data_IF_402909999252
#
_entry.id   IF_402909999252
#
_cell.length_a   1.000
_cell.length_b   1.000
_cell.length_c   1.000
_cell.angle_alpha   90.00
_cell.angle_beta   90.00
_cell.angle_gamma   90.00
#
_symmetry.space_group_name_H-M   'P 1'
#
loop_
_entity.id
_entity.type
_entity.pdbx_description
1 polymer ?
#
# COMPACT_ATOMS: atom_id res chain seq x y z
N UNK A 1 32.17 -16.59 -13.80
CA UNK A 1 30.94 -16.14 -14.47
C UNK A 1 30.04 -16.08 -13.03
N UNK A 2 29.32 -14.99 -12.61
CA UNK A 2 28.46 -14.61 -11.66
C UNK A 2 27.29 -15.44 -12.53
N UNK A 3 26.55 -16.50 -11.70
CA UNK A 3 25.26 -17.56 -12.38
C UNK A 3 23.93 -16.39 -12.12
N UNK A 4 23.43 -15.82 -12.91
CA UNK A 4 22.70 -15.13 -13.32
C UNK A 4 21.32 -16.21 -12.62
N UNK A 5 20.62 -15.11 -11.67
CA UNK A 5 19.09 -15.63 -10.61
C UNK A 5 18.60 -16.26 -11.55
N UNK A 6 17.33 -17.35 -11.20
CA UNK A 6 16.19 -17.98 -12.04
C UNK A 6 15.46 -17.24 -11.36
N UNK A 7 14.71 -16.40 -12.05
CA UNK A 7 13.63 -15.81 -11.92
C UNK A 7 12.86 -16.52 -11.91
N UNK A 8 12.46 -16.84 -13.43
CA UNK A 8 11.61 -17.64 -14.12
C UNK A 8 10.83 -18.72 -13.44
N UNK A 9 12.07 -19.20 -13.37
CA UNK A 9 11.59 -20.08 -11.44
C UNK A 9 11.36 -20.02 -10.32
N UNK A 10 11.83 -19.07 -9.92
CA UNK A 10 10.81 -18.25 -9.00
C UNK A 10 9.30 -17.94 -8.81
N UNK A 11 9.16 -17.05 -10.32
CA UNK A 11 7.38 -17.39 -10.81
C UNK A 11 6.87 -18.43 -10.86
N UNK A 12 7.41 -19.41 -11.47
CA UNK A 12 7.16 -20.62 -11.43
C UNK A 12 6.16 -21.17 -10.55
N UNK A 13 7.02 -21.28 -9.20
CA UNK A 13 6.95 -21.74 -8.14
C UNK A 13 5.36 -21.16 -7.70
N UNK A 14 5.64 -19.64 -7.60
CA UNK A 14 4.10 -19.08 -7.70
C UNK A 14 3.11 -19.05 -8.22
N UNK A 15 3.50 -19.57 -9.66
CA UNK A 15 2.49 -19.62 -10.50
C UNK A 15 1.95 -20.49 -10.44
N UNK A 16 2.32 -21.95 -9.94
CA UNK A 16 1.78 -23.06 -9.08
C UNK A 16 0.84 -22.96 -8.51
N UNK A 17 0.91 -21.86 -7.29
CA UNK A 17 -0.20 -21.77 -6.18
C UNK A 17 -1.17 -20.61 -6.78
N UNK A 18 -1.54 -20.34 -7.97
CA UNK A 18 -2.81 -19.35 -8.13
C UNK A 18 -3.38 -20.02 -9.21
N UNK A 19 -2.95 -21.10 -10.44
CA UNK A 19 -3.40 -21.98 -11.11
C UNK A 19 -4.45 -22.79 -10.68
N UNK A 20 -4.37 -23.20 -9.13
CA UNK A 20 -4.64 -23.81 -8.52
C UNK A 20 -6.31 -23.65 -7.91
N UNK A 21 -7.31 -23.80 -7.39
CA UNK A 21 -8.66 -23.30 -6.95
C UNK A 21 -8.38 -23.04 -5.65
N UNK A 22 -7.59 -20.73 -5.88
CA UNK A 22 -8.17 -20.12 -4.54
C UNK A 22 -8.90 -20.05 -3.71
N UNK A 23 -10.07 -20.57 -4.04
CA UNK A 23 -11.14 -20.98 -2.97
C UNK A 23 -10.80 -21.89 -1.86
N UNK A 24 -9.78 -22.91 -2.00
CA UNK A 24 -9.20 -23.95 -1.21
C UNK A 24 -8.33 -23.32 -0.34
N UNK A 25 -7.59 -22.36 -0.48
CA UNK A 25 -7.32 -21.37 0.53
C UNK A 25 -7.87 -20.64 1.71
N UNK A 26 -8.72 -19.70 1.10
CA UNK A 26 -9.49 -19.14 1.50
C UNK A 26 -10.25 -20.28 2.57
N UNK A 27 -11.12 -20.94 2.04
CA UNK A 27 -11.79 -22.17 3.08
C UNK A 27 -10.72 -22.49 3.90
N UNK A 28 -9.29 -22.80 4.15
CA UNK A 28 -8.56 -23.66 4.85
C UNK A 28 -7.99 -24.91 4.17
N UNK A 29 -8.92 -25.33 3.09
CA UNK A 29 -8.81 -27.19 3.12
C UNK A 29 -7.48 -27.02 2.53
N UNK A 30 -6.54 -26.05 1.98
CA UNK A 30 -5.67 -26.33 1.48
C UNK A 30 -4.31 -24.96 2.25
N UNK A 31 -3.15 -25.60 2.47
CA UNK A 31 -2.21 -24.25 2.75
C UNK A 31 -1.34 -23.77 2.01
N UNK A 32 -1.18 -22.41 1.54
CA UNK A 32 -0.58 -21.85 0.69
C UNK A 32 1.03 -21.82 0.91
N UNK A 33 1.44 -22.43 -0.31
CA UNK A 33 2.87 -22.32 0.15
C UNK A 33 3.75 -20.95 -0.74
N UNK A 34 4.35 -20.51 0.14
CA UNK A 34 4.98 -19.21 -0.18
C UNK A 34 6.40 -19.59 -0.09
N UNK A 35 7.54 -18.64 -0.99
CA UNK A 35 8.59 -18.62 -1.11
C UNK A 35 9.17 -17.66 -0.38
N UNK A 36 10.66 -18.27 0.53
CA UNK A 36 10.98 -17.31 1.94
C UNK A 36 12.70 -17.07 0.42
N UNK A 37 12.39 -16.53 -0.48
CA UNK A 37 13.37 -15.67 -1.59
C UNK A 37 14.73 -15.87 -0.38
N UNK A 38 16.23 -16.26 -0.60
CA UNK A 38 17.06 -16.21 0.20
C UNK A 38 17.44 -14.67 0.07
N UNK A 39 18.06 -13.82 1.14
CA UNK A 39 18.25 -12.45 1.23
C UNK A 39 19.32 -12.13 0.28
N UNK A 40 20.50 -12.60 -0.28
CA UNK A 40 20.99 -12.44 -1.66
C UNK A 40 20.35 -12.76 -2.56
N UNK A 41 19.54 -12.99 -3.02
CA UNK A 41 18.38 -13.43 -4.37
C UNK A 41 17.48 -11.93 -4.40
N UNK A 42 17.11 -11.26 -2.99
CA UNK A 42 16.54 -10.41 -2.89
C UNK A 42 16.74 -9.26 -3.18
N UNK A 43 18.02 -8.89 -2.52
CA UNK A 43 19.17 -7.91 -2.88
C UNK A 43 19.60 -8.03 -4.81
N UNK A 44 19.53 -8.69 -5.38
CA UNK A 44 19.95 -9.14 -6.57
C UNK A 44 18.52 -9.13 -7.51
N UNK A 45 17.40 -8.88 -7.02
CA UNK A 45 16.04 -8.40 -7.59
C UNK A 45 15.67 -7.34 -7.11
N UNK A 46 15.93 -6.44 -6.44
CA UNK A 46 16.08 -5.44 -5.74
C UNK A 46 16.80 -4.09 -6.51
N UNK A 47 18.26 -4.63 -6.92
CA UNK A 47 19.01 -3.91 -7.55
C UNK A 47 18.32 -4.04 -9.10
N UNK A 48 18.42 -5.08 -9.77
CA UNK A 48 17.67 -5.34 -11.16
C UNK A 48 15.95 -4.69 -11.42
N UNK A 49 15.47 -4.24 -10.44
CA UNK A 49 14.23 -3.41 -10.55
C UNK A 49 14.63 -2.30 -10.71
N UNK A 50 15.66 -1.87 -9.01
CA UNK A 50 15.82 -0.48 -9.42
C UNK A 50 16.48 0.18 -10.63
N UNK A 51 17.04 -0.40 -11.29
CA UNK A 51 18.10 -0.30 -12.30
C UNK A 51 16.78 -0.41 -13.74
N UNK A 52 15.68 -0.25 -13.31
CA UNK A 52 14.52 -0.51 -14.58
C UNK A 52 13.80 0.76 -14.17
N UNK A 53 13.09 1.01 -13.13
CA UNK A 53 12.73 1.72 -12.62
C UNK A 53 13.29 3.01 -13.00
N UNK A 54 14.21 3.55 -12.40
CA UNK A 54 15.15 4.70 -12.62
C UNK A 54 15.04 5.09 -13.35
N UNK A 55 15.39 4.57 -14.80
CA UNK A 55 14.91 4.82 -16.61
C UNK A 55 13.40 5.49 -16.67
N UNK A 56 12.61 4.90 -16.33
CA UNK A 56 11.06 5.21 -16.57
C UNK A 56 10.92 6.41 -16.08
N UNK A 57 10.52 7.38 -17.23
CA UNK A 57 9.83 8.53 -16.88
C UNK A 57 8.91 8.98 -15.43
N UNK A 58 8.96 9.30 -14.52
CA UNK A 58 8.23 10.07 -13.52
C UNK A 58 6.47 9.93 -13.82
N UNK A 59 6.04 10.14 -14.96
CA UNK A 59 4.97 10.04 -15.87
C UNK A 59 5.26 9.19 -17.06
N UNK A 60 4.35 7.77 -16.67
CA UNK A 60 4.26 6.98 -17.41
C UNK A 60 3.55 6.92 -18.78
N UNK A 61 3.86 7.06 -20.17
CA UNK A 61 3.06 6.78 -21.23
C UNK A 61 2.57 5.48 -21.52
N UNK A 62 1.24 4.81 -21.19
CA UNK A 62 0.70 3.38 -21.00
C UNK A 62 -0.05 3.13 -22.04
N UNK A 63 0.53 2.10 -23.27
CA UNK A 63 -0.43 2.13 -24.62
C UNK A 63 -0.86 0.59 -24.76
N UNK A 64 -2.29 0.23 -24.55
CA UNK A 64 -3.10 -1.27 -25.27
C UNK A 64 -3.79 -1.16 -23.71
N UNK A 65 -4.31 -2.51 -23.60
CA UNK A 65 -5.43 -3.29 -22.55
C UNK A 65 -4.91 -3.51 -21.25
N UNK A 66 -4.86 -2.49 -20.14
CA UNK A 66 -4.18 -2.82 -18.91
C UNK A 66 -5.22 -3.32 -18.04
N UNK A 67 -4.83 -4.02 -16.73
CA UNK A 67 -5.59 -4.71 -15.55
C UNK A 67 -5.44 -3.27 -14.72
N UNK A 68 -5.80 -3.26 -14.18
CA UNK A 68 -5.68 -1.36 -13.43
C UNK A 68 -5.63 -2.46 -11.88
N UNK A 69 -4.73 -2.20 -10.83
CA UNK A 69 -4.71 -2.90 -9.54
C UNK A 69 -4.79 -1.67 -8.49
N UNK A 70 -5.76 -1.41 -7.83
CA UNK A 70 -5.03 -0.36 -6.79
C UNK A 70 -4.38 -0.81 -5.83
N UNK A 71 -5.15 -0.38 -4.58
CA UNK A 71 -4.05 -0.24 -3.23
C UNK A 71 -4.03 -2.19 -2.87
N UNK A 72 -2.74 -2.95 -3.25
CA UNK A 72 -3.26 -4.41 -2.28
C UNK A 72 -2.69 -4.42 -1.09
N UNK A 73 -1.87 -3.21 0.03
CA UNK A 73 -1.74 -3.15 1.54
C UNK A 73 -1.20 -4.76 1.93
N UNK A 74 -0.20 -5.29 1.08
CA UNK A 74 -0.33 -6.68 1.77
C UNK A 74 -0.96 -7.77 1.31
N UNK A 75 -2.20 -7.40 0.86
CA UNK A 75 -3.14 -9.29 0.64
C UNK A 75 -2.56 -9.56 -0.39
N UNK A 76 -1.10 -10.13 -0.13
CA UNK A 76 -0.88 -11.48 -1.18
C UNK A 76 -1.99 -12.05 -1.70
N UNK A 77 -2.44 -12.78 -1.05
CA UNK A 77 -3.87 -13.88 -1.72
C UNK A 77 -4.71 -12.81 -2.76
N UNK A 78 -4.94 -11.73 -2.49
CA UNK A 78 -5.73 -10.95 -3.64
C UNK A 78 -4.82 -11.13 -5.02
N UNK A 79 -3.69 -10.78 -4.71
CA UNK A 79 -2.97 -10.87 -5.98
C UNK A 79 -2.66 -11.62 -6.43
N UNK A 80 -2.35 -12.94 -5.60
CA UNK A 80 -2.38 -14.32 -6.50
C UNK A 80 -4.01 -14.36 -7.08
N UNK A 81 -4.95 -14.06 -6.56
CA UNK A 81 -6.60 -14.10 -7.22
C UNK A 81 -6.63 -13.52 -8.33
N UNK A 82 -5.95 -12.27 -8.50
CA UNK A 82 -6.10 -11.35 -9.48
C UNK A 82 -5.60 -11.69 -11.07
N UNK A 83 -4.17 -12.45 -10.47
CA UNK A 83 -3.38 -13.30 -11.62
C UNK A 83 -3.93 -14.58 -11.71
N UNK A 84 -4.59 -15.15 -11.23
CA UNK A 84 -5.28 -16.73 -11.46
C UNK A 84 -6.73 -16.20 -12.65
N UNK A 85 -7.22 -14.98 -12.41
CA UNK A 85 -8.32 -14.43 -12.94
C UNK A 85 -8.23 -13.85 -14.50
N UNK A 86 -6.90 -12.97 -14.22
CA UNK A 86 -6.51 -12.32 -15.28
C UNK A 86 -5.33 -12.97 -16.53
N UNK A 87 -4.39 -13.71 -16.10
CA UNK A 87 -3.72 -14.51 -16.70
C UNK A 87 -1.85 -13.99 -16.46
N UNK A 88 -1.26 -14.67 -16.94
CA UNK A 88 -0.06 -14.46 -16.59
C UNK A 88 0.71 -12.79 -17.12
N UNK A 89 1.42 -12.39 -16.57
CA UNK A 89 1.70 -10.56 -17.42
C UNK A 89 2.79 -10.92 -18.87
N UNK A 90 2.87 -12.53 -18.91
CA UNK A 90 3.39 -13.19 -20.21
C UNK A 90 2.74 -12.36 -21.57
N UNK A 91 1.35 -12.40 -21.60
CA UNK A 91 0.26 -11.94 -22.26
C UNK A 91 -0.79 -11.07 -22.28
N UNK A 92 -0.41 -10.42 -20.57
CA UNK A 92 -1.40 -9.24 -20.08
C UNK A 92 -1.04 -8.45 -19.81
N UNK A 93 -1.42 -6.72 -19.71
CA UNK A 93 -0.79 -5.99 -19.18
C UNK A 93 -1.34 -5.64 -18.01
N UNK A 94 -0.12 -5.09 -17.10
CA UNK A 94 -0.72 -4.51 -15.71
C UNK A 94 -0.27 -2.97 -15.00
N UNK A 95 -1.13 -2.37 -14.87
CA UNK A 95 -0.76 -1.11 -13.74
C UNK A 95 -1.22 -1.17 -12.12
N UNK A 96 -0.43 -1.29 -11.46
CA UNK A 96 -0.44 -1.07 -9.69
C UNK A 96 -0.43 0.55 -9.80
N UNK A 97 -1.37 0.93 -8.80
CA UNK A 97 -1.56 1.95 -8.57
C UNK A 97 -0.60 2.35 -7.41
N UNK A 98 0.18 2.20 -6.65
CA UNK A 98 1.06 1.52 -5.53
C UNK A 98 0.33 1.45 -4.37
N UNK A 99 0.24 1.73 -3.42
CA UNK A 99 0.28 1.15 -1.89
C UNK A 99 0.26 -0.53 -1.94
N UNK A 100 1.12 -0.86 -2.91
CA UNK A 100 1.81 -2.69 -2.61
C UNK A 100 2.05 -3.14 -0.83
N UNK A 101 2.53 -1.81 -0.18
CA UNK A 101 2.68 -2.48 1.37
C UNK A 101 1.31 -1.55 2.09
N UNK A 102 1.23 -1.83 3.33
CA UNK A 102 0.63 -1.25 3.98
C UNK A 102 0.53 -2.11 5.25
N UNK A 103 -0.79 -2.16 5.87
CA UNK A 103 -1.26 -3.01 7.08
C UNK A 103 -1.56 -4.13 7.43
N UNK A 104 -1.21 -5.06 5.53
CA UNK A 104 -1.72 -6.36 5.94
C UNK A 104 -0.55 -7.39 6.18
N UNK A 105 -0.27 -8.45 6.42
CA UNK A 105 0.37 -9.59 6.95
C UNK A 105 1.37 -10.29 6.09
N UNK A 106 1.06 -9.90 4.20
CA UNK A 106 2.25 -10.30 3.49
C UNK A 106 2.91 -9.51 2.78
N UNK A 107 3.39 -8.13 3.32
CA UNK A 107 3.58 -7.02 2.56
C UNK A 107 5.28 -7.38 1.45
N UNK A 108 5.58 -7.95 2.23
CA UNK A 108 7.04 -8.39 1.42
C UNK A 108 7.47 -9.38 0.50
N UNK A 109 5.67 -10.15 0.54
CA UNK A 109 5.76 -11.37 -0.49
C UNK A 109 4.88 -10.39 -1.69
N UNK A 110 3.96 -9.67 -1.18
CA UNK A 110 3.24 -9.19 -2.08
C UNK A 110 4.05 -7.79 -2.88
N UNK A 111 5.24 -7.53 -2.75
CA UNK A 111 6.42 -6.36 -2.94
C UNK A 111 7.31 -7.38 -4.27
N UNK A 112 7.99 -8.55 -3.63
CA UNK A 112 8.26 -9.12 -4.34
C UNK A 112 7.91 -9.80 -5.42
N UNK A 113 6.30 -10.47 -5.06
CA UNK A 113 6.06 -10.54 -7.19
C UNK A 113 5.90 -9.70 -7.18
N UNK A 114 5.44 -8.40 -7.28
CA UNK A 114 5.30 -7.57 -8.35
C UNK A 114 6.46 -7.13 -9.21
N UNK A 115 7.66 -7.03 -8.22
CA UNK A 115 9.06 -6.74 -8.42
C UNK A 115 9.63 -7.69 -9.45
N UNK A 116 9.13 -9.13 -9.56
CA UNK A 116 9.47 -10.38 -10.14
C UNK A 116 8.75 -10.20 -11.31
N UNK A 117 7.88 -10.01 -11.68
CA UNK A 117 6.47 -9.52 -12.62
C UNK A 117 7.78 -8.38 -13.34
N UNK A 118 7.90 -7.81 -12.75
CA UNK A 118 8.50 -6.33 -13.56
C UNK A 118 9.93 -6.62 -13.94
N UNK A 119 10.76 -7.59 -13.53
CA UNK A 119 12.13 -8.05 -13.96
C UNK A 119 11.72 -8.93 -15.28
N UNK A 120 10.74 -9.42 -15.07
CA UNK A 120 10.75 -10.61 -16.47
C UNK A 120 9.60 -10.14 -17.45
N UNK A 121 8.44 -9.22 -17.20
CA UNK A 121 8.03 -9.09 -17.92
C UNK A 121 7.92 -7.29 -17.96
N UNK A 122 9.09 -6.34 -18.13
CA UNK A 122 9.52 -4.72 -17.87
C UNK A 122 8.03 -4.00 -18.84
N UNK A 123 7.95 -4.35 -20.03
CA UNK A 123 7.06 -3.84 -20.91
C UNK A 123 5.68 -3.73 -20.65
N UNK A 124 5.36 -5.01 -19.98
CA UNK A 124 3.69 -5.33 -19.29
C UNK A 124 3.63 -5.04 -18.23
N UNK A 125 4.63 -4.71 -17.46
CA UNK A 125 4.36 -4.38 -15.74
C UNK A 125 4.31 -3.15 -15.42
N UNK A 126 3.45 -2.09 -15.05
CA UNK A 126 4.04 -0.44 -14.89
C UNK A 126 3.47 -0.38 -13.61
N UNK A 127 3.99 -0.21 -12.54
CA UNK A 127 3.90 -0.02 -11.43
C UNK A 127 4.13 1.59 -10.80
N UNK A 128 2.96 2.59 -10.46
CA UNK A 128 3.17 3.73 -9.30
C UNK A 128 3.61 3.53 -8.31
N UNK A 129 4.15 4.58 -7.40
CA UNK A 129 4.30 4.72 -6.26
C UNK A 129 2.70 5.40 -5.69
N UNK A 130 2.90 4.80 -4.62
CA UNK A 130 1.62 5.56 -3.33
C UNK A 130 2.38 6.08 -2.09
N UNK A 131 1.59 5.94 -1.51
CA UNK A 131 1.93 6.79 -0.04
C UNK A 131 2.42 5.77 1.20
N UNK A 132 2.26 4.33 1.04
CA UNK A 132 2.64 3.83 1.99
C UNK A 132 4.45 2.93 1.65
N UNK A 133 4.52 3.62 0.42
CA UNK A 133 6.40 3.02 -0.17
C UNK A 133 6.96 4.40 0.09
N UNK A 134 6.43 4.98 1.14
CA UNK A 134 7.68 5.94 1.71
C UNK A 134 8.32 5.15 3.28
N UNK A 135 9.45 5.78 3.60
CA UNK A 135 10.27 5.45 4.84
C UNK A 135 9.35 5.48 5.89
N UNK A 136 8.78 6.29 5.98
CA UNK A 136 7.95 6.91 7.37
C UNK A 136 6.28 5.84 7.83
N UNK A 137 5.99 5.41 6.41
CA UNK A 137 4.42 4.57 6.15
C UNK A 137 5.59 3.20 6.55
N UNK A 138 6.32 2.78 5.75
CA UNK A 138 6.90 1.25 6.01
C UNK A 138 7.78 1.24 7.80
N UNK A 139 7.47 2.08 8.08
CA UNK A 139 7.91 2.01 9.40
C UNK A 139 6.46 1.53 10.58
N UNK A 140 5.84 2.69 9.74
CA UNK A 140 4.66 2.87 11.28
C UNK A 140 3.66 1.42 10.73
N UNK A 141 3.51 1.17 9.60
CA UNK A 141 2.95 0.23 9.06
C UNK A 141 3.11 -1.04 8.95
N UNK A 142 4.29 -1.30 9.69
CA UNK A 142 4.86 -2.61 10.18
C UNK A 142 5.42 -3.71 8.87
N UNK A 143 5.91 -3.02 7.81
CA UNK A 143 6.91 -3.49 6.68
C UNK A 143 8.17 -3.69 7.08
N UNK A 144 8.66 -2.48 8.13
CA UNK A 144 9.93 -3.08 8.39
C UNK A 144 10.32 -4.37 9.87
N UNK A 145 9.10 -4.21 9.92
CA UNK A 145 9.10 -5.14 11.39
C UNK A 145 8.76 -6.55 10.76
N UNK A 146 7.98 -6.45 9.20
CA UNK A 146 7.58 -8.12 8.98
C UNK A 146 9.08 -8.27 7.86
N UNK A 147 9.82 -7.88 7.30
CA UNK A 147 10.83 -7.43 7.01
C UNK A 147 12.08 -8.41 8.38
N UNK A 148 12.01 -7.69 8.76
CA UNK A 148 13.18 -8.07 10.41
C UNK A 148 12.79 -9.29 10.94
N UNK A 149 11.51 -9.48 10.53
CA UNK A 149 11.18 -10.81 11.34
C UNK A 149 11.20 -11.74 10.67
N UNK A 150 11.41 -11.67 9.01
CA UNK A 150 11.54 -12.83 8.10
C UNK A 150 12.95 -13.14 7.78
N UNK A 151 14.04 -12.18 7.57
CA UNK A 151 15.00 -11.99 7.27
C UNK A 151 16.29 -11.89 8.96
N UNK A 152 15.86 -12.26 10.28
CA UNK A 152 16.69 -11.87 10.94
C UNK A 152 17.52 -10.76 11.19
N UNK A 153 16.67 -9.60 10.80
CA UNK A 153 17.63 -7.99 10.90
C UNK A 153 18.75 -8.30 9.47
N UNK A 154 18.66 -9.03 8.52
CA UNK A 154 19.56 -8.93 7.47
C UNK A 154 18.98 -7.28 7.08
N UNK A 155 20.16 -6.66 6.38
CA UNK A 155 19.96 -5.21 5.86
C UNK A 155 19.50 -5.06 4.41
N UNK A 156 18.19 -5.72 4.48
CA UNK A 156 17.19 -5.48 3.16
C UNK A 156 16.45 -3.84 3.50
N UNK A 157 16.28 -3.51 4.17
CA UNK A 157 15.25 -1.92 4.16
C UNK A 157 15.82 -1.33 3.74
N UNK A 158 17.23 -0.79 3.62
CA UNK A 158 17.69 0.16 2.99
C UNK A 158 17.58 0.06 1.65
N UNK A 159 17.97 -1.25 0.72
CA UNK A 159 17.40 -1.51 -0.41
C UNK A 159 15.91 -1.68 -0.76
N UNK A 160 14.88 -1.81 -0.05
CA UNK A 160 13.64 -1.79 -0.41
C UNK A 160 13.55 -0.03 -0.48
N UNK A 161 13.67 0.85 0.84
CA UNK A 161 13.26 2.32 0.44
C UNK A 161 14.08 2.68 -1.06
N UNK A 162 15.73 2.20 -1.07
CA UNK A 162 16.09 2.89 -2.57
C UNK A 162 15.63 2.48 -3.62
N UNK A 163 14.81 1.20 -3.82
CA UNK A 163 14.10 0.80 -4.93
C UNK A 163 12.78 1.38 -5.09
N UNK A 164 11.87 1.82 -3.91
CA UNK A 164 11.04 2.70 -3.44
C UNK A 164 10.65 4.02 -4.18
N UNK A 165 12.21 4.73 -3.79
CA UNK A 165 12.43 6.10 -3.81
C UNK A 165 12.08 6.63 -5.38
N UNK A 166 12.49 5.55 -6.59
CA UNK A 166 12.48 5.96 -7.53
C UNK A 166 11.55 4.71 -8.72
N UNK A 167 10.31 4.64 -7.79
CA UNK A 167 8.97 4.05 -8.49
C UNK A 167 8.55 5.50 -9.36
N UNK A 168 8.08 5.20 -10.48
CA UNK A 168 6.96 6.40 -10.94
C UNK A 168 5.71 6.56 -10.76
N UNK A 169 5.49 8.10 -10.52
CA UNK A 169 4.62 8.91 -9.79
C UNK A 169 3.14 8.51 -10.46
N UNK A 170 2.91 8.61 -11.60
CA UNK A 170 1.70 8.76 -12.49
C UNK A 170 1.81 7.96 -13.64
N UNK A 171 0.60 7.43 -14.26
CA UNK A 171 0.55 7.34 -15.42
C UNK A 171 -0.77 7.83 -16.59
N UNK A 172 -0.40 7.97 -18.07
CA UNK A 172 -1.30 7.80 -18.76
C UNK A 172 -1.80 6.61 -19.83
N UNK A 173 -2.89 6.15 -19.57
CA UNK A 173 -3.59 4.98 -20.32
C UNK A 173 -4.07 5.40 -21.55
N UNK A 174 -3.47 5.31 -22.71
CA UNK A 174 -3.90 5.55 -23.87
C UNK A 174 -4.41 7.03 -24.16
N UNK A 175 -3.31 7.82 -23.84
CA UNK A 175 -3.65 9.58 -23.67
C UNK A 175 -5.12 9.86 -23.49
N UNK A 176 -5.78 8.76 -22.36
CA UNK A 176 -7.08 9.50 -22.12
C UNK A 176 -7.44 8.87 -20.58
N UNK A 177 -6.85 7.94 -19.95
CA UNK A 177 -7.07 8.06 -18.89
C UNK A 177 -5.61 8.21 -17.34
N UNK A 178 -5.88 9.41 -17.05
CA UNK A 178 -4.90 9.59 -15.66
C UNK A 178 -4.98 8.62 -14.22
N UNK A 179 -3.88 8.02 -14.26
CA UNK A 179 -3.56 7.34 -13.49
C UNK A 179 -2.57 7.70 -12.16
N UNK A 180 -2.97 7.40 -10.67
CA UNK A 180 -2.49 8.29 -9.51
C UNK A 180 -2.64 7.46 -8.49
N UNK A 181 -2.16 7.22 -7.52
CA UNK A 181 -2.29 6.29 -6.03
C UNK A 181 -3.36 7.65 -5.30
N UNK A 182 -2.91 9.01 -5.05
CA UNK A 182 -3.36 9.98 -4.56
C UNK A 182 -4.88 10.52 -4.61
N UNK A 183 -4.15 11.27 -5.65
CA UNK A 183 -5.28 12.37 -6.28
C UNK A 183 -4.89 13.63 -7.29
N UNK A 184 -5.82 14.38 -7.54
CA UNK A 184 -5.61 15.58 -8.23
C UNK A 184 -5.45 16.90 -7.06
N UNK A 185 -5.08 18.19 -7.37
CA UNK A 185 -5.10 19.16 -6.84
C UNK A 185 -4.11 20.12 -7.29
N UNK A 186 -4.53 21.52 -6.59
CA UNK A 186 -4.33 22.80 -7.38
C UNK A 186 -3.22 23.06 -7.99
N UNK A 187 -2.08 22.42 -7.60
CA UNK A 187 -0.56 22.62 -8.32
C UNK A 187 -0.56 21.65 -9.67
N UNK A 188 -0.99 20.76 -10.14
CA UNK A 188 -0.92 20.04 -11.39
C UNK A 188 -1.59 20.79 -12.68
N UNK A 189 -0.88 21.21 -13.18
CA UNK A 189 -1.87 22.67 -13.80
C UNK A 189 -1.43 21.36 -15.03
N UNK A 190 -0.61 21.17 -15.06
CA UNK A 190 -0.13 20.47 -16.45
C UNK A 190 0.88 19.03 -16.36
N UNK A 191 0.63 17.92 -17.71
CA UNK A 191 1.52 16.53 -17.64
C UNK A 191 2.84 16.78 -17.44
N UNK A 192 3.87 18.10 -17.91
CA UNK A 192 4.84 18.30 -18.00
C UNK A 192 5.40 18.45 -16.72
N UNK A 193 4.41 19.44 -16.15
CA UNK A 193 5.21 19.44 -14.15
C UNK A 193 5.65 18.13 -13.38
N UNK A 194 4.61 17.05 -13.84
CA UNK A 194 4.46 15.36 -13.08
C UNK A 194 5.75 15.26 -14.00
N UNK A 195 5.73 15.34 -15.35
CA UNK A 195 7.03 14.57 -15.81
C UNK A 195 8.55 14.85 -15.38
N UNK A 196 8.01 16.57 -15.00
CA UNK A 196 9.69 16.77 -14.84
C UNK A 196 10.30 16.75 -13.34
N UNK A 197 9.35 16.09 -12.51
CA UNK A 197 9.74 15.63 -10.86
C UNK A 197 10.92 14.64 -11.14
N UNK A 198 11.89 14.64 -10.66
CA UNK A 198 12.92 14.46 -10.59
C UNK A 198 12.64 12.95 -9.33
N UNK A 199 13.19 11.92 -9.45
CA UNK A 199 13.72 10.74 -8.35
C UNK A 199 14.92 10.62 -8.48
N UNK A 200 15.38 10.00 -7.29
CA UNK A 200 14.29 10.03 -6.36
C UNK A 200 13.95 10.48 -5.14
N UNK A 201 12.81 10.15 -4.59
CA UNK A 201 11.87 11.14 -3.91
C UNK A 201 12.14 10.59 -2.25
N UNK A 202 12.89 10.88 -1.26
CA UNK A 202 12.77 10.25 -0.01
C UNK A 202 11.50 10.74 0.82
N UNK A 203 11.00 12.34 0.01
CA UNK A 203 10.06 12.82 1.30
C UNK A 203 9.44 13.88 0.21
N UNK A 204 8.29 14.19 1.16
CA UNK A 204 7.20 14.45 0.14
C UNK A 204 7.03 16.55 0.33
N UNK A 205 8.48 16.72 -0.29
CA UNK A 205 9.04 18.44 0.14
C UNK A 205 8.23 19.30 -0.81
N UNK A 206 7.12 18.91 -1.44
CA UNK A 206 6.80 20.06 -2.49
C UNK A 206 4.86 20.22 -2.71
N UNK A 207 4.21 20.49 -2.54
CA UNK A 207 2.87 20.68 -2.73
C UNK A 207 2.43 19.61 -4.10
N UNK A 208 2.99 19.77 -5.02
CA UNK A 208 2.15 19.02 -6.18
C UNK A 208 3.10 17.36 -6.16
N UNK A 209 3.69 16.81 -4.96
CA UNK A 209 3.93 15.60 -4.49
C UNK A 209 3.42 15.58 -3.59
N UNK A 210 2.82 16.40 -2.52
CA UNK A 210 1.66 16.12 -1.54
C UNK A 210 0.32 15.46 -2.07
N UNK A 211 -0.22 16.57 -3.34
CA UNK A 211 -1.25 16.54 -3.87
C UNK A 211 -1.67 15.48 -4.66
N UNK A 212 -0.37 14.68 -5.13
CA UNK A 212 -0.32 13.54 -6.04
C UNK A 212 -0.54 12.28 -5.41
N UNK A 213 -0.03 12.32 -4.00
CA UNK A 213 0.14 10.97 -2.74
C UNK A 213 -1.25 10.79 -2.26
N UNK A 214 -1.63 12.20 -1.99
CA UNK A 214 -2.90 12.12 -0.48
C UNK A 214 -3.72 13.01 -0.64
N UNK A 215 -4.28 13.69 -2.00
CA UNK A 215 -5.48 13.94 -2.43
C UNK A 215 -6.45 13.27 -2.04
N UNK A 216 -7.71 13.08 -1.73
CA UNK A 216 -9.07 12.18 -1.78
C UNK A 216 -10.22 12.99 -2.55
N UNK A 217 -11.02 12.19 -3.36
CA UNK A 217 -12.35 12.93 -3.48
C UNK A 217 -13.18 13.24 -2.29
N UNK A 218 -14.18 14.12 -2.75
CA UNK A 218 -15.39 14.58 -1.95
C UNK A 218 -16.51 14.46 -2.26
N UNK A 219 -17.43 14.71 -1.61
CA UNK A 219 -19.02 15.11 -2.13
C UNK A 219 -19.37 16.32 -1.35
N UNK A 220 -18.49 16.59 -0.39
CA UNK A 220 -19.08 17.83 0.32
C UNK A 220 -18.70 19.22 -0.39
N UNK A 221 -18.16 19.24 -1.28
CA UNK A 221 -17.84 20.45 -1.97
C UNK A 221 -17.19 20.26 -3.51
N UNK A 222 -17.33 21.55 -4.32
CA UNK A 222 -17.41 21.08 -5.61
C UNK A 222 -16.03 21.30 -6.49
N UNK A 223 -15.20 22.12 -5.50
CA UNK A 223 -14.11 22.50 -6.27
C UNK A 223 -12.99 21.81 -4.93
N UNK A 224 -11.79 22.48 -4.67
CA UNK A 224 -11.07 21.94 -3.84
C UNK A 224 -10.68 21.96 -2.63
N UNK A 225 -10.61 21.79 -1.82
CA UNK A 225 -10.73 22.02 -0.08
C UNK A 225 -9.25 21.80 0.47
N UNK A 226 -8.81 22.65 1.18
CA UNK A 226 -7.00 21.90 1.56
C UNK A 226 -7.66 21.25 2.99
N UNK A 227 -6.83 19.77 3.05
CA UNK A 227 -7.27 19.08 4.63
C UNK A 227 -7.04 19.80 5.85
N UNK A 228 -7.61 19.74 6.86
CA UNK A 228 -6.70 19.92 8.31
C UNK A 228 -5.52 20.13 8.87
N UNK A 229 -4.72 18.83 7.92
CA UNK A 229 -3.21 18.31 8.33
C UNK A 229 -2.10 19.08 7.44
N UNK A 230 -2.53 20.03 6.45
CA UNK A 230 -1.75 20.18 5.13
C UNK A 230 -1.24 19.29 4.21
N UNK A 231 -1.84 17.95 4.53
CA UNK A 231 -1.57 16.85 3.59
C UNK A 231 -2.17 16.44 2.89
N UNK A 232 -2.71 17.29 1.37
CA UNK A 232 -3.28 17.58 0.39
C UNK A 232 -4.68 18.34 0.61
N UNK A 233 -5.40 17.54 -0.79
CA UNK A 233 -6.76 18.57 -0.83
C UNK A 233 -7.84 17.87 -1.15
N UNK A 234 -8.87 18.16 -0.50
CA UNK A 234 -9.89 17.11 -1.07
C UNK A 234 -10.44 17.93 -2.34
N UNK A 235 -10.99 17.40 -3.37
CA UNK A 235 -11.40 17.33 -4.76
C UNK A 235 -12.62 16.66 -5.29
N UNK A 236 -13.67 17.89 -5.25
CA UNK A 236 -14.83 17.66 -5.53
C UNK A 236 -15.38 17.04 -7.70
N UNK A 237 -16.55 17.33 -8.11
CA UNK A 237 -17.05 16.83 -8.99
C UNK A 237 -15.93 17.66 -10.20
N UNK A 238 -16.66 19.26 -10.09
CA UNK A 238 -16.30 20.41 -10.79
C UNK A 238 -14.85 20.44 -10.58
N UNK A 239 -13.60 20.59 -9.25
CA UNK A 239 -12.26 20.11 -9.56
C UNK A 239 -11.63 18.85 -10.61
N UNK A 240 -12.62 17.65 -10.39
CA UNK A 240 -12.21 16.69 -11.63
C UNK A 240 -12.45 17.16 -12.84
N UNK A 241 -13.43 17.70 -12.80
CA UNK A 241 -13.85 18.10 -14.43
C UNK A 241 -13.10 18.93 -15.19
N UNK A 242 -12.94 19.90 -14.69
CA UNK A 242 -12.07 21.00 -14.79
C UNK A 242 -10.46 20.70 -15.06
N UNK A 243 -9.82 19.20 -14.61
CA UNK A 243 -8.81 18.50 -14.56
C UNK A 243 -8.28 17.91 -15.50
N UNK A 244 -9.41 17.55 -15.69
CA UNK A 244 -10.09 16.50 -17.13
C UNK A 244 -9.72 17.30 -17.82
N UNK A 245 -10.40 18.28 -18.43
CA UNK A 245 -10.99 19.17 -19.42
C UNK A 245 -9.72 19.99 -20.06
N UNK A 246 -8.88 20.39 -18.98
CA UNK A 246 -7.55 21.29 -18.94
C UNK A 246 -6.46 20.06 -19.13
N UNK A 247 -6.74 18.90 -19.12
CA UNK A 247 -5.52 17.50 -19.89
C UNK A 247 -5.58 17.51 -20.60
N UNK A 248 -7.03 17.55 -21.32
CA UNK A 248 -7.85 17.04 -22.51
C UNK A 248 -8.13 15.27 -22.17
N UNK A 249 -8.26 14.68 -21.20
CA UNK A 249 -8.37 13.16 -20.27
C UNK A 249 -9.98 12.68 -20.18
N UNK A 250 -10.25 12.19 -20.02
CA UNK A 250 -11.48 11.48 -19.95
C UNK A 250 -12.10 11.01 -18.22
N UNK A 251 -10.87 10.45 -17.64
CA UNK A 251 -11.18 9.32 -16.74
C UNK A 251 -9.72 9.57 -15.73
N UNK A 252 -10.16 9.82 -14.55
CA UNK A 252 -8.90 9.65 -13.53
C UNK A 252 -9.03 8.03 -13.22
N UNK A 253 -8.29 7.25 -12.91
CA UNK A 253 -7.99 6.27 -12.13
C UNK A 253 -7.38 6.52 -10.52
N UNK A 254 -8.01 5.87 -9.29
CA UNK A 254 -7.05 6.14 -8.28
C UNK A 254 -7.27 5.09 -7.14
N UNK A 255 -6.01 4.76 -6.39
CA UNK A 255 -6.58 3.74 -4.91
C UNK A 255 -6.56 4.76 -3.54
N UNK A 256 -5.48 4.27 -2.72
CA UNK A 256 -5.21 4.76 -0.74
C UNK A 256 -6.64 4.71 -0.75
N UNK A 257 -7.65 4.99 -1.15
CA UNK A 257 -8.79 4.90 -0.16
C UNK A 257 -9.35 3.18 0.26
N UNK A 258 -9.69 2.88 1.08
CA UNK A 258 -10.55 1.92 0.78
C UNK A 258 -12.60 1.58 0.67
N UNK A 259 -12.76 1.00 0.03
CA UNK A 259 -14.08 1.03 -0.78
C UNK A 259 -14.88 -0.08 -0.83
N UNK A 260 -16.21 -0.17 -0.53
CA UNK A 260 -16.40 -1.67 0.23
C UNK A 260 -16.93 -2.59 -0.83
N UNK A 261 -17.19 -1.70 -2.32
CA UNK A 261 -17.36 -2.81 -3.35
C UNK A 261 -15.95 -3.28 -4.13
N UNK A 262 -14.77 -2.75 -3.69
CA UNK A 262 -13.49 -2.93 -4.36
C UNK A 262 -13.78 -1.64 -5.43
N UNK A 263 -14.32 -0.91 -5.70
CA UNK A 263 -14.09 -0.12 -6.70
C UNK A 263 -15.06 1.09 -6.59
N UNK A 264 -15.43 1.97 -6.20
CA UNK A 264 -16.60 3.27 -6.22
C UNK A 264 -16.11 4.42 -8.00
N UNK A 265 -16.83 4.45 -8.50
CA UNK A 265 -17.38 5.44 -9.42
C UNK A 265 -17.76 6.63 -9.29
N UNK A 266 -17.41 7.68 -9.33
CA UNK A 266 -17.72 8.95 -8.59
C UNK A 266 -17.82 9.77 -10.12
N UNK A 267 -18.51 11.11 -9.94
CA UNK A 267 -18.28 12.30 -10.81
C UNK A 267 -18.67 12.27 -12.26
N UNK A 268 -20.00 11.28 -12.49
CA UNK A 268 -20.06 10.99 -13.55
C UNK A 268 -19.46 9.88 -14.61
N UNK A 269 -18.89 9.39 -13.37
CA UNK A 269 -17.86 7.61 -14.04
C UNK A 269 -16.46 8.42 -14.59
N UNK A 270 -15.89 10.10 -14.49
CA UNK A 270 -15.07 10.62 -14.66
C UNK A 270 -13.73 10.00 -13.81
N UNK A 271 -14.19 9.61 -12.27
CA UNK A 271 -13.54 9.16 -11.02
C UNK A 271 -14.00 7.48 -11.06
N UNK A 272 -12.95 7.01 -11.13
CA UNK A 272 -12.94 5.39 -10.10
C UNK A 272 -11.61 5.43 -9.44
N UNK A 273 -12.44 5.08 -8.15
CA UNK A 273 -11.08 4.26 -7.04
C UNK A 273 -11.20 3.32 -6.91
N UNK A 274 -9.94 2.73 -6.62
CA UNK A 274 -9.30 1.42 -6.88
C UNK A 274 -9.26 0.90 -5.23
N UNK A 275 -9.58 -0.11 -4.71
CA UNK A 275 -9.08 -0.75 -3.99
C UNK A 275 -8.95 -2.45 -3.94
N UNK A 276 -7.86 -3.50 -4.01
CA UNK A 276 -7.42 -4.36 -4.59
C UNK A 276 -7.19 -5.32 -3.43
N UNK A 277 -7.37 -5.12 -2.35
CA UNK A 277 -7.61 -5.92 -0.98
C UNK A 277 -8.39 -5.75 -0.40
N UNK A 278 -8.95 -7.11 -0.09
CA UNK A 278 -10.49 -7.86 0.22
C UNK A 278 -10.18 -7.64 1.90
N UNK A 279 -11.30 -7.65 2.77
CA UNK A 279 -11.60 -7.81 4.27
C UNK A 279 -10.21 -7.06 4.89
N UNK A 280 -10.35 -5.93 4.56
CA UNK A 280 -9.82 -5.19 5.22
C UNK A 280 -10.30 -4.17 6.56
N UNK A 281 -11.48 -3.46 5.69
CA UNK A 281 -12.66 -2.74 6.66
C UNK A 281 -13.89 -3.36 6.32
N UNK A 282 -14.71 -3.69 7.09
CA UNK A 282 -16.32 -4.10 7.18
C UNK A 282 -16.40 -5.03 5.82
N UNK A 283 -15.66 -6.13 5.46
CA UNK A 283 -15.50 -7.03 4.72
C UNK A 283 -15.75 -6.67 3.24
N UNK A 284 -14.81 -5.64 3.47
CA UNK A 284 -15.03 -4.76 1.79
C UNK A 284 -14.23 -5.90 0.65
N UNK A 285 -15.03 -5.52 -0.59
CA UNK A 285 -14.78 -6.46 -1.48
C UNK A 285 -13.22 -5.81 -2.61
N UNK A 286 -12.63 -7.19 -3.31
CA UNK A 286 -11.66 -6.56 -4.17
C UNK A 286 -12.00 -6.19 -5.27
N UNK A 287 -11.34 -4.95 -5.86
CA UNK A 287 -11.84 -4.35 -7.14
C UNK A 287 -10.90 -4.03 -8.09
N UNK A 288 -10.90 -4.18 -9.12
CA UNK A 288 -10.02 -4.09 -10.31
C UNK A 288 -10.51 -3.00 -11.80
N UNK A 289 -9.98 -2.69 -12.44
CA UNK A 289 -10.46 -2.22 -13.49
C UNK A 289 -9.66 -2.99 -14.71
N UNK A 290 -10.52 -3.42 -15.88
CA UNK A 290 -9.68 -3.51 -17.18
C UNK A 290 -9.88 -2.00 -18.29
N UNK A 291 -8.92 -1.92 -18.42
CA UNK A 291 -9.34 -0.28 -19.54
C UNK A 291 -7.57 0.07 -20.43
N UNK A 292 -8.54 -0.13 -21.57
CA UNK A 292 -7.38 0.10 -23.09
C UNK A 292 -8.39 0.07 -24.24
N UNK A 293 -8.27 0.53 -25.68
CA UNK A 293 -8.76 0.30 -26.76
C UNK A 293 -9.95 -0.75 -26.75
N UNK A 294 -9.94 -2.26 -26.22
CA UNK A 294 -10.56 -3.05 -26.34
C UNK A 294 -11.61 -3.33 -25.59
N UNK A 295 -11.34 -3.00 -24.07
CA UNK A 295 -12.07 -2.84 -22.81
C UNK A 295 -11.81 -2.04 -21.79
N UNK A 296 -13.26 -1.60 -21.41
CA UNK A 296 -13.49 -0.68 -20.33
C UNK A 296 -14.85 -1.78 -19.70
N UNK A 297 -13.79 -2.43 -18.49
CA UNK A 297 -14.66 -2.97 -17.42
C UNK A 297 -14.34 -2.51 -16.12
N UNK A 298 -15.35 -2.95 -15.32
CA UNK A 298 -15.19 -2.76 -13.58
C UNK A 298 -15.10 -4.57 -12.65
N UNK A 299 -14.56 -4.86 -12.08
CA UNK A 299 -14.43 -5.95 -11.69
C UNK A 299 -14.49 -6.08 -10.69
N UNK A 300 -15.02 -6.95 -9.50
CA UNK A 300 -14.68 -7.02 -8.00
C UNK A 300 -15.14 -8.59 -7.50
N UNK A 301 -14.61 -9.07 -6.77
CA UNK A 301 -13.93 -10.82 -6.01
C UNK A 301 -14.92 -10.34 -4.67
N UNK A 302 -15.23 -10.74 -3.91
CA UNK A 302 -15.32 -11.47 -2.78
C UNK A 302 -14.74 -11.44 -1.75
N UNK A 303 -15.02 -11.02 -0.19
CA UNK A 303 -13.76 -10.45 0.40
C UNK A 303 -13.22 -12.63 0.65
N UNK A 304 -12.07 -13.13 0.73
CA UNK A 304 -11.56 -14.18 1.21
C UNK A 304 -10.97 -13.70 2.65
N UNK A 305 -11.27 -14.66 3.64
CA UNK A 305 -10.83 -14.80 4.91
C UNK A 305 -8.99 -14.56 4.74
N UNK A 306 -9.12 -13.09 5.66
CA UNK A 306 -7.54 -12.97 6.28
C UNK A 306 -6.60 -14.00 6.31
N UNK A 307 -5.83 -14.37 5.45
CA UNK A 307 -4.79 -15.35 5.64
C UNK A 307 -3.22 -14.85 6.84
N UNK A 308 -3.64 -15.51 7.89
CA UNK A 308 -2.42 -15.18 8.48
C UNK A 308 -1.07 -15.98 8.24
N UNK A 309 0.18 -15.25 8.33
CA UNK A 309 1.43 -15.71 8.41
C UNK A 309 1.91 -17.32 8.76
N UNK A 310 0.72 -17.89 9.91
CA UNK A 310 1.22 -19.31 10.37
C UNK A 310 -0.33 -20.39 9.62
N UNK A 311 -0.83 -19.76 8.87
CA UNK A 311 -1.78 -20.27 8.02
C UNK A 311 -0.96 -20.72 6.79
N UNK A 312 0.16 -20.31 6.47
CA UNK A 312 0.50 -20.34 5.25
C UNK A 312 1.89 -21.47 5.74
N UNK A 313 2.39 -22.19 4.44
CA UNK A 313 3.67 -23.08 4.63
C UNK A 313 4.55 -21.98 3.49
N UNK A 314 5.71 -21.13 4.49
CA UNK A 314 6.80 -20.95 4.03
C UNK A 314 7.97 -21.93 3.61
N UNK A 315 8.10 -22.19 2.00
CA UNK A 315 9.60 -23.04 1.55
C UNK A 315 10.53 -22.53 1.30
N UNK A 316 11.60 -22.83 1.73
CA UNK A 316 13.11 -22.44 1.99
C UNK A 316 13.60 -22.62 0.89
N UNK A 317 14.50 -22.06 0.52
CA UNK A 317 15.67 -22.51 -0.64
C UNK A 317 16.49 -23.70 -0.20
N UNK A 318 17.01 -23.93 -1.32
CA UNK A 318 18.69 -24.78 -0.94
C UNK A 318 19.72 -24.25 -0.93
N UNK A 319 19.46 -23.08 -1.77
CA UNK A 319 20.61 -22.30 -1.90
C UNK A 319 20.65 -21.14 -0.85
N UNK A 320 21.90 -20.08 -0.69
CA UNK A 320 21.67 -19.09 -0.34
C UNK A 320 21.51 -17.85 -1.25
N UNK A 321 22.32 -18.74 -2.80
CA UNK A 321 22.89 -17.53 -3.79
C UNK A 321 22.01 -18.15 -5.35
N UNK A 322 20.75 -18.86 -4.99
CA UNK A 322 19.81 -19.02 -6.24
C UNK A 322 18.48 -19.46 -5.38
N UNK A 323 17.91 -19.30 -6.47
CA UNK A 323 16.17 -20.31 -5.18
C UNK A 323 15.99 -21.53 -5.98
N UNK A 324 16.06 -21.97 -5.25
CA UNK A 324 16.01 -23.79 -5.49
C UNK A 324 15.35 -24.74 -4.33
N UNK A 325 14.33 -26.06 -4.93
CA UNK A 325 13.81 -26.25 -3.97
C UNK A 325 14.03 -27.71 -3.98
N UNK A 326 14.38 -28.49 -2.67
CA UNK A 326 14.33 -29.87 -2.48
C UNK A 326 12.93 -30.67 -3.39
N UNK A 327 13.43 -31.42 -4.40
CA UNK A 327 12.53 -32.05 -4.70
C UNK A 327 11.52 -33.30 -4.09
N UNK A 328 10.27 -32.89 -4.03
CA UNK A 328 9.45 -33.29 -2.63
C UNK A 328 9.58 -34.41 -1.99
N UNK A 329 10.73 -35.73 -1.81
CA UNK A 329 10.80 -36.66 -1.21
C UNK A 329 11.91 -36.45 -0.44
N UNK A 330 11.61 -35.22 0.37
CA UNK A 330 12.61 -35.28 1.20
C UNK A 330 12.22 -33.34 2.02
N UNK A 331 11.03 -33.08 2.10
CA UNK A 331 10.30 -31.88 2.34
C UNK A 331 10.74 -31.55 4.09
N UNK A 332 11.81 -31.39 4.38
CA UNK A 332 11.66 -30.91 6.09
C UNK A 332 10.71 -29.40 6.06
N UNK A 333 9.75 -29.58 6.68
CA UNK A 333 8.62 -28.66 7.08
C UNK A 333 9.32 -27.98 8.37
N UNK A 334 9.23 -26.48 8.26
CA UNK A 334 9.91 -25.85 9.54
C UNK A 334 8.48 -25.06 10.06
N UNK A 335 8.19 -25.39 10.82
CA UNK A 335 7.00 -24.74 11.56
C UNK A 335 7.41 -23.34 11.79
N UNK A 336 6.96 -22.35 12.03
CA UNK A 336 7.09 -20.71 12.24
C UNK A 336 8.04 -20.84 13.86
N UNK A 337 7.94 -21.66 14.91
CA UNK A 337 7.58 -20.89 16.09
C UNK A 337 9.22 -22.26 16.92
N UNK A 338 9.43 -22.95 15.69
CA UNK A 338 10.53 -24.58 16.28
C UNK A 338 12.07 -24.10 15.31
N UNK A 339 12.67 -23.35 14.92
CA UNK A 339 13.93 -23.55 15.18
C UNK A 339 15.13 -22.50 16.18
N UNK A 340 14.86 -22.43 16.62
CA UNK A 340 16.11 -22.67 18.38
C UNK A 340 16.96 -23.76 18.24
N UNK A 341 18.30 -23.54 17.77
CA UNK A 341 19.00 -24.45 17.67
C UNK A 341 19.16 -25.13 16.42
N UNK A 342 20.18 -25.15 15.73
CA UNK A 342 20.58 -26.24 14.94
C UNK A 342 21.29 -25.85 13.95
N UNK A 343 22.97 -25.83 13.95
CA UNK A 343 24.13 -25.64 12.90
C UNK A 343 23.93 -24.93 12.25
N UNK A 344 24.08 -23.66 11.63
CA UNK A 344 24.92 -22.98 10.67
C UNK A 344 26.33 -22.51 11.28
N UNK A 345 27.22 -22.60 10.75
CA UNK A 345 28.50 -22.24 10.63
C UNK A 345 28.87 -20.63 11.16
N UNK A 346 29.10 -20.32 12.52
CA UNK A 346 28.95 -18.84 12.84
C UNK A 346 30.22 -18.17 12.33
N UNK A 347 30.76 -17.60 11.28
CA UNK A 347 31.77 -17.13 10.67
C UNK A 347 31.24 -15.67 9.75
N UNK A 348 30.27 -14.84 10.27
CA UNK A 348 30.16 -13.71 10.28
C UNK A 348 29.58 -12.79 10.67
N UNK A 349 29.70 -12.73 11.93
CA UNK A 349 29.06 -11.99 13.19
C UNK A 349 29.63 -11.40 13.87
N UNK A 350 30.75 -11.00 14.56
CA UNK A 350 31.30 -10.82 15.68
C UNK A 350 31.01 -9.81 16.63
N UNK A 351 30.30 -10.03 17.75
CA UNK A 351 30.52 -8.77 18.69
C UNK A 351 29.32 -8.71 20.10
N UNK A 352 29.61 -9.57 20.89
CA UNK A 352 28.77 -9.10 22.07
C UNK A 352 27.90 -10.44 22.80
N UNK A 353 28.58 -11.12 23.60
CA UNK A 353 27.46 -11.88 25.01
C UNK A 353 26.10 -11.71 25.41
N UNK A 354 25.51 -12.88 25.75
CA UNK A 354 24.43 -12.95 26.05
C UNK A 354 24.71 -12.92 27.86
N UNK A 355 23.41 -12.38 28.59
CA UNK A 355 23.35 -12.25 30.24
C UNK A 355 21.63 -12.64 30.01
N UNK A 356 21.63 -13.87 30.50
CA UNK A 356 20.42 -14.45 30.69
C UNK A 356 19.13 -13.65 31.79
N UNK A 357 18.13 -13.32 31.26
CA UNK A 357 16.93 -13.18 32.35
C UNK A 357 15.62 -13.50 31.90
N UNK A 358 14.87 -14.14 32.73
CA UNK A 358 14.03 -15.28 32.43
C UNK A 358 12.35 -14.41 32.54
N UNK A 359 11.60 -15.44 31.99
CA UNK A 359 10.39 -15.35 31.74
C UNK A 359 8.90 -14.39 32.49
N UNK A 360 8.23 -12.95 31.99
CA UNK A 360 7.16 -12.79 32.92
C UNK A 360 6.15 -11.72 31.91
N UNK A 361 5.10 -12.50 31.87
CA UNK A 361 4.34 -11.49 31.14
C UNK A 361 3.52 -10.59 32.25
N UNK A 362 3.16 -9.39 32.38
CA UNK A 362 1.75 -9.02 32.14
C UNK A 362 1.18 -8.45 31.17
N UNK A 363 -0.59 -8.60 31.30
CA UNK A 363 -1.41 -7.98 30.23
C UNK A 363 -1.63 -6.81 30.85
N UNK A 364 -1.23 -5.47 29.88
CA UNK A 364 -2.44 -4.56 30.61
C UNK A 364 -2.60 -3.63 29.29
N UNK A 365 -4.25 -3.68 29.19
CA UNK A 365 -5.59 -2.82 28.31
C UNK A 365 -5.68 -1.94 29.72
N UNK A 366 -5.31 -0.62 28.39
CA UNK A 366 -6.41 0.67 28.34
C UNK A 366 -5.84 1.49 27.60
N UNK A 367 -6.61 2.19 27.07
CA UNK A 367 -6.99 3.52 26.43
C UNK A 367 -6.22 4.28 26.70
N UNK A 368 -5.45 5.51 26.61
CA UNK A 368 -5.27 7.20 27.19
C UNK A 368 -5.86 7.95 25.89
N UNK A 369 -6.94 9.01 26.18
CA UNK A 369 -6.54 9.86 26.17
C UNK A 369 -5.54 10.71 26.28
N UNK A 370 -4.88 11.53 25.53
CA UNK A 370 -4.19 12.95 26.11
C UNK A 370 -5.23 14.13 26.00
N UNK A 371 -5.37 14.53 27.35
CA UNK A 371 -5.68 16.24 27.86
C UNK A 371 -4.66 16.77 28.23
N UNK A 372 -4.60 18.09 28.07
CA UNK A 372 -3.35 19.02 28.59
C UNK A 372 -3.39 19.05 29.77
N UNK A 373 -2.08 19.39 31.02
CA UNK A 373 -2.36 19.70 32.21
C UNK A 373 -2.01 22.08 31.82
N UNK A 374 -2.58 22.75 32.16
CA UNK A 374 -2.62 23.78 33.04
C UNK A 374 -2.98 23.66 34.24
N UNK A 375 -2.01 24.60 35.20
CA UNK A 375 -1.54 24.41 36.28
C UNK A 375 -2.87 24.84 37.37
N UNK A 376 -3.02 24.28 37.96
CA UNK A 376 -3.75 24.60 39.62
C UNK A 376 -3.06 26.05 40.56
N UNK A 377 -3.66 27.15 40.65
CA UNK A 377 -3.39 27.68 41.93
C UNK A 377 -4.87 27.83 42.66
N UNK A 378 -5.25 27.39 43.89
CA UNK A 378 -5.63 28.01 44.85
C UNK A 378 -6.84 28.62 45.44
N UNK A 379 -7.56 27.64 46.18
CA UNK A 379 -9.08 27.83 46.56
C UNK A 379 -8.66 28.25 48.33
N UNK A 380 -9.54 29.42 48.67
CA UNK A 380 -9.97 29.72 50.28
C UNK A 380 -11.40 29.92 50.36
N UNK A 381 -12.32 29.27 50.77
CA UNK A 381 -13.43 29.49 52.26
C UNK A 381 -14.06 30.57 51.58
N UNK A 382 -15.31 30.58 51.79
CA UNK A 382 -16.21 29.78 52.89
C UNK A 382 -17.82 30.91 52.35
N UNK A 383 -18.56 29.73 52.06
CA UNK A 383 -20.13 29.66 53.19
C UNK A 383 -21.40 30.21 53.28
N UNK A 384 -22.09 29.27 53.39
CA UNK A 384 -23.42 29.68 53.50
C UNK A 384 -24.83 30.54 52.83
N UNK A 385 -25.22 29.17 53.13
CA UNK A 385 -26.99 30.06 52.89
C UNK A 385 -27.95 29.69 51.53
N UNK A 386 -28.50 28.26 51.64
CA UNK A 386 -30.04 28.63 51.45
C UNK A 386 -31.21 29.39 50.86
N UNK A 387 -31.82 28.26 49.95
CA UNK A 387 -33.51 29.10 49.82
C UNK A 387 -33.81 29.52 47.68
N UNK A 388 -34.79 28.00 47.70
CA UNK A 388 -35.27 27.96 46.44
C UNK A 388 -36.37 28.77 46.38
N UNK A 389 -37.22 28.72 45.58
CA UNK A 389 -37.41 29.15 44.38
C UNK A 389 -37.88 30.40 43.70
N UNK A 390 -37.63 30.40 42.11
CA UNK A 390 -39.53 30.99 41.56
C UNK A 390 -39.20 30.95 39.89
N UNK A 391 -40.58 31.18 39.57
CA UNK A 391 -40.62 30.94 37.80
C UNK A 391 -40.60 32.32 37.50
N UNK A 392 -40.35 32.71 36.12
CA UNK A 392 -41.02 33.14 35.04
C UNK A 392 -40.26 33.84 33.67
N UNK A 393 -40.33 33.38 33.07
CA UNK A 393 -41.16 33.71 31.26
C UNK A 393 -40.57 35.21 31.14
N UNK A 394 -39.85 35.77 29.87
CA UNK A 394 -40.33 36.67 28.80
C UNK A 394 -39.25 36.49 28.13
N UNK A 395 -39.84 36.96 26.38
CA UNK A 395 -39.16 36.42 25.86
C UNK A 395 -38.53 37.95 24.95
N UNK A 396 -38.52 38.40 23.59
CA UNK A 396 -36.89 38.35 22.77
C UNK A 396 -36.52 39.75 22.75
N UNK A 397 -35.44 40.13 22.27
CA UNK A 397 -35.01 41.06 21.70
C UNK A 397 -33.88 40.76 20.73
N UNK A 398 -34.35 41.08 19.45
CA UNK A 398 -33.14 41.74 18.32
C UNK A 398 -32.50 43.13 18.37
N UNK A 399 -31.65 43.00 17.92
CA UNK A 399 -31.21 43.90 16.85
C UNK A 399 -29.43 43.81 16.83
N UNK A 400 -29.03 43.46 16.08
CA UNK A 400 -28.27 44.77 14.62
C UNK A 400 -27.07 44.60 14.81
N UNK A 401 -26.72 44.72 13.59
CA UNK A 401 -25.65 45.03 13.15
C UNK A 401 -24.21 45.39 13.76
N UNK A 402 -23.47 45.06 12.28
CA UNK A 402 -21.66 45.66 12.23
C UNK A 402 -20.82 45.61 13.67
N UNK A 403 -19.38 45.48 12.79
CA UNK A 403 -19.20 46.38 11.88
C UNK A 403 -17.17 45.72 12.47
N UNK A 404 -16.56 45.76 10.80
CA UNK A 404 -15.09 45.83 10.52
C UNK A 404 -13.88 44.93 11.54
N UNK A 405 -13.01 44.64 10.33
CA UNK A 405 -11.69 44.24 10.58
C UNK A 405 -10.73 44.29 12.04
N UNK A 406 -10.50 43.02 11.65
CA UNK A 406 -8.26 43.00 11.34
C UNK A 406 -8.08 41.82 10.88
#
# INVERSE_FOLDING_TARGET
>A
MMDEIDYPEIFRFIETQFTDNMEAFAKKQKRLKVPLIPPFVVNKLLTGVHGILEKEPSLLNLIGDYVIVGSLHGSFIDLLRILSKHGSPARQKYLFLGNLTGYGDFQVETVLVVYLMKILWPTNIAILRGYEEFTKACIVNGFREELDMMYQNCELFGPFMKTFSVLPIAGIINKEAFCVSGGIGKEIHNLKAIAQIKRPIDILNNQLLIELFNSEPTDVLPMYLPTKKGQGHLFGEKACSEFLSMLKLKLIFRSKNIVSKGYDERFNGKLVTLCSASGIERNNLCGIAIYGPTMNQRANFEFMPNLKRNDVIFITSISQYNWAVQKESNLKYISPVNSVIGHLDTKACSGLRLSTITTGRPNINTKLSYSLNVGRKDNVKSGNDVIVPTKRKSAPFNITKQILEL
#
